data_IF_830886839256
#
_entry.id   IF_830886839256
#
_cell.length_a   1.000
_cell.length_b   1.000
_cell.length_c   1.000
_cell.angle_alpha   90.00
_cell.angle_beta   90.00
_cell.angle_gamma   90.00
#
_symmetry.space_group_name_H-M   'P 1'
#
loop_
_entity.id
_entity.type
_entity.pdbx_description
1 polymer ?
#
# COMPACT_ATOMS: atom_id res chain seq x y z
N UNK A 1 6.53 -14.41 -2.09
CA UNK A 1 7.09 -14.26 -1.08
C UNK A 1 6.80 -13.29 -0.95
N UNK A 2 6.24 -12.47 0.60
CA UNK A 2 5.54 -11.65 1.00
C UNK A 2 5.99 -10.55 1.77
N UNK A 3 5.43 -9.64 1.97
CA UNK A 3 5.75 -8.26 2.70
C UNK A 3 4.68 -7.59 3.27
N UNK A 4 5.13 -6.42 3.93
CA UNK A 4 3.93 -5.38 4.77
C UNK A 4 4.43 -4.41 4.32
N UNK A 5 3.42 -3.37 3.75
CA UNK A 5 4.20 -2.19 3.56
C UNK A 5 3.24 -0.72 4.18
N UNK A 6 3.83 0.08 5.29
CA UNK A 6 3.14 0.79 5.99
C UNK A 6 3.03 2.14 5.28
N UNK A 7 2.17 3.04 5.40
CA UNK A 7 1.51 3.93 4.50
C UNK A 7 1.40 5.19 5.55
N UNK A 8 1.78 6.31 5.68
CA UNK A 8 1.37 7.79 5.56
C UNK A 8 0.70 8.15 4.86
N UNK A 9 -0.61 8.79 5.06
CA UNK A 9 -1.58 8.99 4.07
C UNK A 9 -1.85 10.75 4.15
N UNK A 10 -1.94 11.38 3.32
CA UNK A 10 -2.40 12.96 3.81
C UNK A 10 -3.40 13.03 4.16
N UNK A 11 -3.59 14.20 4.86
CA UNK A 11 -5.06 14.39 6.33
C UNK A 11 -6.50 14.13 5.27
N UNK A 12 -6.78 13.37 5.54
CA UNK A 12 -8.67 13.10 5.30
C UNK A 12 -8.44 11.75 4.69
N UNK A 13 -7.49 11.41 3.40
CA UNK A 13 -7.04 10.11 2.08
C UNK A 13 -6.99 9.10 2.59
N UNK A 14 -7.08 8.82 4.11
CA UNK A 14 -6.53 7.10 4.80
C UNK A 14 -7.77 6.54 4.01
N UNK A 15 -8.75 6.30 3.87
CA UNK A 15 -9.73 5.95 3.42
C UNK A 15 -9.41 5.14 1.67
N UNK A 16 -9.09 6.29 1.18
CA UNK A 16 -8.98 6.83 -0.20
C UNK A 16 -7.92 6.29 -0.42
N UNK A 17 -6.65 5.81 -0.16
CA UNK A 17 -5.14 5.72 -0.08
C UNK A 17 -5.49 4.22 -0.01
N UNK A 18 -6.07 3.30 0.95
CA UNK A 18 -5.93 1.94 1.38
C UNK A 18 -7.15 1.26 -0.01
N UNK A 19 -8.23 2.24 -0.36
CA UNK A 19 -8.95 1.29 -1.53
C UNK A 19 -7.97 1.82 -3.34
N UNK A 20 -7.28 2.69 -3.11
CA UNK A 20 -6.07 3.00 -4.11
C UNK A 20 -5.06 1.77 -4.46
N UNK A 21 -4.82 1.52 -3.08
CA UNK A 21 -3.80 0.43 -2.96
C UNK A 21 -4.20 -1.16 -3.03
N UNK A 22 -5.82 -1.27 -2.61
CA UNK A 22 -6.33 -2.44 -3.33
C UNK A 22 -6.15 -2.73 -4.82
N UNK A 23 -6.31 -1.76 -5.93
CA UNK A 23 -6.50 -1.89 -7.38
C UNK A 23 -4.66 -2.36 -7.84
N UNK A 24 -3.96 -1.80 -6.81
CA UNK A 24 -2.08 -2.71 -7.49
C UNK A 24 -2.23 -4.02 -7.51
N UNK A 25 -1.90 -4.72 -8.72
CA UNK A 25 -1.75 -5.85 -9.11
C UNK A 25 -0.40 -6.51 -7.59
N UNK A 26 -0.53 -7.40 -6.59
CA UNK A 26 0.20 -7.98 -5.85
C UNK A 26 -0.01 -7.90 -4.89
N UNK A 27 -0.94 -6.40 -4.33
CA UNK A 27 -1.70 -6.49 -3.38
C UNK A 27 -2.57 -7.32 -3.20
N UNK A 28 -3.00 -7.86 -1.57
CA UNK A 28 -3.93 -8.69 -1.37
C UNK A 28 -5.19 -8.33 0.08
N UNK A 29 -4.14 -7.48 0.71
CA UNK A 29 -5.29 -6.84 1.75
C UNK A 29 -4.51 -5.30 1.72
N UNK A 30 -5.54 -3.85 1.90
CA UNK A 30 -5.17 -2.88 2.20
C UNK A 30 -5.91 -2.41 3.25
N UNK A 31 -5.59 -1.89 4.92
CA UNK A 31 -6.33 -1.84 5.47
C UNK A 31 -5.88 -0.03 6.14
N UNK A 32 -6.54 0.72 5.98
CA UNK A 32 -7.07 1.54 7.57
C UNK A 32 -6.25 1.11 8.68
N UNK A 33 -5.72 1.78 9.71
CA UNK A 33 -5.48 1.58 10.67
C UNK A 33 -5.35 2.76 11.40
N UNK A 34 -5.55 2.58 13.02
CA UNK A 34 -5.57 3.85 13.78
C UNK A 34 -3.55 3.39 14.25
N UNK A 35 -2.73 4.25 14.36
CA UNK A 35 -1.70 4.26 14.67
C UNK A 35 -1.00 5.03 14.14
N UNK A 36 1.04 4.53 14.24
CA UNK A 36 1.83 5.70 13.84
C UNK A 36 1.80 6.01 11.74
N UNK A 37 1.04 5.27 11.68
CA UNK A 37 0.88 4.79 10.17
C UNK A 37 -0.47 4.48 9.91
N UNK A 38 -1.05 5.19 8.35
CA UNK A 38 -1.87 5.42 7.73
C UNK A 38 -2.95 4.47 7.74
N UNK A 39 -2.02 3.43 6.79
CA UNK A 39 -2.48 2.45 5.66
C UNK A 39 -1.56 1.13 6.58
N UNK A 40 -2.32 -0.32 6.27
CA UNK A 40 -1.35 -1.27 6.37
C UNK A 40 -1.41 -1.97 5.13
N UNK A 41 -0.50 -2.35 4.13
CA UNK A 41 -0.32 -3.12 2.79
C UNK A 41 -0.33 -4.73 2.78
N UNK A 42 -0.53 -6.05 2.92
CA UNK A 42 -0.14 -6.87 2.80
C UNK A 42 0.45 -7.16 1.10
N UNK A 43 1.35 -7.88 0.81
CA UNK A 43 1.71 -7.68 -0.92
C UNK A 43 2.03 -9.32 -0.77
N UNK A 44 1.61 -10.13 -1.90
CA UNK A 44 2.49 -11.00 -2.64
C UNK A 44 2.97 -11.25 -3.91
N UNK A 45 4.67 -11.54 -4.03
CA UNK A 45 4.80 -11.41 -5.57
C UNK A 45 6.06 -12.31 -5.28
N UNK A 46 6.45 -12.62 -6.76
CA UNK A 46 7.15 -13.89 -6.86
C UNK A 46 8.94 -13.89 -6.91
N UNK A 47 9.04 -12.53 -7.31
CA UNK A 47 10.79 -11.93 -7.26
C UNK A 47 10.88 -10.64 -6.77
N UNK A 48 11.81 -10.27 -6.46
CA UNK A 48 12.20 -8.95 -5.52
C UNK A 48 11.88 -7.58 -6.72
N UNK A 49 11.97 -7.76 -8.29
CA UNK A 49 11.58 -6.54 -8.88
C UNK A 49 10.21 -6.09 -9.00
N UNK A 50 9.39 -7.80 -8.62
CA UNK A 50 7.68 -7.16 -8.65
C UNK A 50 7.62 -6.19 -7.19
N UNK A 51 8.30 -6.57 -6.18
CA UNK A 51 7.84 -5.71 -5.10
C UNK A 51 8.91 -4.31 -5.23
N UNK A 52 9.65 -3.89 -6.03
CA UNK A 52 10.07 -2.86 -6.48
C UNK A 52 8.92 -1.92 -7.19
N UNK A 53 8.57 -2.58 -8.36
CA UNK A 53 7.59 -2.10 -9.18
C UNK A 53 6.16 -1.89 -8.08
N UNK A 54 5.34 -2.68 -7.26
CA UNK A 54 4.30 -2.15 -6.02
C UNK A 54 4.56 -1.34 -5.33
N UNK A 55 5.94 -1.13 -4.87
CA UNK A 55 6.15 -0.39 -4.22
C UNK A 55 5.87 1.04 -4.59
N UNK A 56 6.75 1.49 -6.00
CA UNK A 56 6.24 2.65 -6.89
C UNK A 56 5.24 2.98 -7.43
N UNK A 57 4.32 1.90 -7.67
CA UNK A 57 2.85 2.51 -8.21
C UNK A 57 2.24 2.58 -6.44
N UNK A 58 2.40 2.37 -5.43
CA UNK A 58 1.77 2.71 -4.09
C UNK A 58 2.48 3.83 -3.91
N UNK A 59 3.68 4.73 -4.09
CA UNK A 59 4.36 5.95 -3.79
C UNK A 59 3.37 6.75 -4.34
N UNK A 60 2.74 6.64 -6.04
CA UNK A 60 2.13 7.04 -7.24
C UNK A 60 0.65 7.32 -6.43
N UNK A 61 0.18 6.69 -5.53
CA UNK A 61 -1.27 7.16 -5.32
C UNK A 61 -1.13 8.63 -4.71
N UNK A 62 -2.12 9.07 -4.86
CA UNK A 62 -2.64 10.59 -4.56
C UNK A 62 -3.11 10.80 -3.15
N UNK A 63 -1.79 11.44 -2.50
CA UNK A 63 -2.07 11.23 -0.94
C UNK A 63 -0.99 10.28 0.10
N UNK A 64 -0.25 9.79 -0.88
CA UNK A 64 0.85 8.88 -0.29
C UNK A 64 2.45 9.98 0.04
#
# INVERSE_FOLDING_TARGET
MEAYILINADPGLIWDVAEAALKIEGVKMAHAVTGQFDDVVFVEFLKMEDLGRIIKEIQAIFGV
#
